data_IF_532464370520
#
_entry.id   IF_532464370520
#
_cell.length_a   1.000
_cell.length_b   1.000
_cell.length_c   1.000
_cell.angle_alpha   90.00
_cell.angle_beta   90.00
_cell.angle_gamma   90.00
#
_symmetry.space_group_name_H-M   'P 1'
#
loop_
_entity.id
_entity.type
_entity.pdbx_description
1 polymer ?
#
# COMPACT_ATOMS: atom_id res chain seq x y z
N UNK A 1 33.85 -29.46 9.66
CA UNK A 1 32.80 -27.94 9.32
C UNK A 1 31.57 -28.09 10.10
N UNK A 2 31.36 -27.08 11.31
CA UNK A 2 30.31 -27.19 11.97
C UNK A 2 29.22 -25.83 10.84
N UNK A 3 28.15 -26.26 10.17
CA UNK A 3 27.68 -25.42 9.35
C UNK A 3 26.64 -25.20 10.51
N UNK A 4 26.59 -23.94 11.02
CA UNK A 4 25.80 -23.21 12.03
C UNK A 4 24.53 -23.39 11.89
N UNK A 5 23.16 -24.21 12.05
CA UNK A 5 22.06 -24.37 11.85
C UNK A 5 21.09 -23.49 11.88
N UNK A 6 21.66 -21.97 13.03
CA UNK A 6 21.12 -20.80 13.10
C UNK A 6 21.48 -19.90 11.81
N UNK A 7 22.57 -19.97 11.27
CA UNK A 7 22.21 -18.90 9.77
C UNK A 7 21.43 -19.25 9.22
N UNK A 8 20.22 -17.95 9.19
CA UNK A 8 19.24 -18.07 8.27
C UNK A 8 19.85 -18.06 7.13
N UNK A 9 19.40 -19.33 6.58
CA UNK A 9 19.65 -19.38 4.56
C UNK A 9 19.17 -18.00 4.05
N UNK A 10 20.16 -17.87 3.16
CA UNK A 10 20.12 -15.96 2.70
C UNK A 10 19.26 -16.51 1.59
N UNK A 11 17.90 -15.97 1.83
CA UNK A 11 16.65 -15.81 0.82
C UNK A 11 17.16 -15.33 -0.74
N UNK A 12 17.33 -16.04 -1.17
CA UNK A 12 17.13 -16.21 -2.96
C UNK A 12 16.10 -15.27 -3.61
N UNK A 13 16.49 -14.49 -4.66
CA UNK A 13 15.26 -14.24 -4.92
C UNK A 13 14.33 -15.15 -5.45
N UNK A 14 14.40 -15.68 -5.83
CA UNK A 14 13.62 -16.94 -6.27
C UNK A 14 12.57 -18.24 -5.19
N UNK A 15 12.95 -17.78 -3.89
CA UNK A 15 12.45 -18.38 -2.59
C UNK A 15 11.26 -17.76 -1.74
N UNK A 16 11.31 -16.42 -2.61
CA UNK A 16 10.18 -15.41 -2.35
C UNK A 16 8.95 -16.13 -3.07
N UNK A 17 7.61 -16.17 -2.54
CA UNK A 17 6.65 -16.31 -2.94
C UNK A 17 5.45 -15.58 -1.58
N UNK A 18 5.31 -14.08 -2.42
CA UNK A 18 4.34 -13.72 -1.62
C UNK A 18 3.38 -12.52 -2.62
N UNK A 19 2.62 -11.82 -2.18
CA UNK A 19 1.85 -10.65 -3.07
C UNK A 19 2.20 -9.60 -2.41
N UNK A 20 2.84 -8.32 -3.39
CA UNK A 20 3.25 -7.16 -3.41
C UNK A 20 2.35 -6.16 -3.58
N UNK A 21 1.36 -5.32 -2.60
CA UNK A 21 0.89 -4.26 -3.52
C UNK A 21 1.60 -2.67 -3.58
N UNK A 22 2.51 -2.52 -4.75
CA UNK A 22 2.95 -1.05 -4.63
C UNK A 22 1.61 0.04 -4.79
N UNK A 23 2.01 0.99 -4.30
CA UNK A 23 0.68 2.12 -4.15
C UNK A 23 1.66 3.43 -3.26
N UNK A 24 0.76 4.64 -3.67
CA UNK A 24 1.39 5.83 -2.96
C UNK A 24 0.32 5.91 -1.91
N UNK A 25 1.10 6.78 -1.05
CA UNK A 25 0.47 7.49 -0.20
C UNK A 25 -0.95 8.18 0.08
N UNK A 26 -2.00 7.46 0.63
CA UNK A 26 -3.52 7.89 0.85
C UNK A 26 -3.72 7.76 -1.10
N UNK A 27 -3.13 6.39 -1.50
CA UNK A 27 -3.92 5.41 -2.81
C UNK A 27 -5.45 4.92 -2.27
N UNK A 28 -5.57 4.83 -0.45
CA UNK A 28 -6.85 3.74 -0.36
C UNK A 28 -5.97 2.37 -0.11
N UNK A 29 -4.84 2.20 0.06
CA UNK A 29 -4.22 0.69 0.31
C UNK A 29 -4.08 0.47 1.71
N UNK A 30 -4.99 0.75 2.69
CA UNK A 30 -5.52 0.18 3.90
C UNK A 30 -6.50 -0.09 3.64
N UNK A 31 -7.91 0.40 2.84
CA UNK A 31 -8.74 -0.35 2.72
C UNK A 31 -8.81 -1.94 1.97
N UNK A 32 -7.64 -1.70 0.69
CA UNK A 32 -7.66 -3.13 0.16
C UNK A 32 -6.87 -3.99 1.07
N UNK A 33 -5.93 -3.38 1.94
CA UNK A 33 -5.89 -4.34 2.60
C UNK A 33 -6.69 -5.10 3.41
N UNK A 34 -7.16 -4.01 4.08
CA UNK A 34 -8.25 -4.60 5.24
C UNK A 34 -9.23 -5.55 4.57
N UNK A 35 -10.13 -5.23 3.31
CA UNK A 35 -10.50 -6.19 2.49
C UNK A 35 -10.08 -7.32 2.15
N UNK A 36 -8.76 -7.24 1.77
CA UNK A 36 -7.45 -8.72 1.41
C UNK A 36 -7.59 -9.60 2.94
N UNK A 37 -7.85 -9.19 3.71
CA UNK A 37 -7.83 -10.03 5.09
C UNK A 37 -8.81 -10.62 5.35
N UNK A 38 -10.25 -10.24 5.27
CA UNK A 38 -11.04 -10.96 4.67
C UNK A 38 -11.44 -12.48 4.19
N UNK A 39 -10.54 -12.83 3.77
CA UNK A 39 -10.04 -13.99 2.72
C UNK A 39 -9.27 -14.63 3.86
N UNK A 40 -9.61 -16.02 4.35
CA UNK A 40 -8.79 -16.98 4.79
C UNK A 40 -7.46 -17.38 4.96
N UNK A 41 -7.70 -17.43 3.70
CA UNK A 41 -6.48 -18.24 3.23
C UNK A 41 -5.08 -16.54 2.35
N UNK A 42 -5.47 -15.92 2.95
CA UNK A 42 -4.42 -14.48 2.93
C UNK A 42 -4.23 -13.81 4.36
N UNK A 43 -2.68 -13.00 4.39
CA UNK A 43 -2.27 -12.28 5.48
C UNK A 43 -1.72 -11.14 4.75
N UNK A 44 -2.85 -9.60 4.73
CA UNK A 44 -2.42 -8.88 3.41
C UNK A 44 -1.56 -7.62 5.10
N UNK A 45 -0.34 -7.72 5.42
CA UNK A 45 0.17 -6.53 6.44
C UNK A 45 0.13 -5.55 5.62
N UNK A 46 0.93 -4.61 6.84
CA UNK A 46 0.60 -2.70 6.89
C UNK A 46 1.98 -2.46 5.48
N UNK A 47 2.91 -1.83 6.07
CA UNK A 47 4.06 -0.97 5.44
C UNK A 47 5.13 -1.79 6.02
N UNK A 48 5.55 -2.93 6.46
CA UNK A 48 6.90 -3.77 6.18
C UNK A 48 8.03 -3.37 6.40
N UNK A 49 8.07 -2.18 5.09
CA UNK A 49 9.42 -1.15 5.00
C UNK A 49 9.12 0.31 5.22
N UNK A 50 8.63 0.45 6.04
CA UNK A 50 8.28 2.43 6.39
C UNK A 50 9.30 2.58 6.57
N UNK A 51 10.11 3.89 6.40
CA UNK A 51 11.25 3.98 7.56
C UNK A 51 10.95 4.58 8.84
N UNK A 52 9.64 4.53 9.29
CA UNK A 52 9.90 5.27 10.72
C UNK A 52 9.03 3.56 11.30
N UNK A 53 8.73 2.80 10.96
CA UNK A 53 7.73 1.64 12.11
C UNK A 53 8.01 0.40 11.02
N UNK A 54 7.81 -1.04 11.26
CA UNK A 54 8.08 -1.85 10.51
C UNK A 54 6.48 -2.41 10.61
N UNK A 55 5.60 -2.13 9.56
CA UNK A 55 4.23 -2.35 9.50
C UNK A 55 3.44 -3.97 9.29
N UNK A 56 3.71 -4.46 10.01
CA UNK A 56 2.84 -5.75 10.40
C UNK A 56 2.07 -5.68 11.20
N UNK A 57 1.10 -4.35 11.09
CA UNK A 57 0.01 -4.27 11.55
C UNK A 57 -1.48 -5.16 10.51
N UNK A 58 -2.21 -5.46 11.66
CA UNK A 58 -3.80 -5.81 10.73
C UNK A 58 -4.68 -4.89 12.01
N UNK A 59 -4.86 -3.63 12.18
CA UNK A 59 -5.75 -2.89 12.59
C UNK A 59 -7.08 -3.44 12.72
N UNK A 60 -7.64 -4.35 11.90
CA UNK A 60 -8.98 -4.09 12.01
C UNK A 60 -9.29 -5.51 12.29
N UNK A 61 -8.49 -6.01 13.12
CA UNK A 61 -7.93 -7.52 13.86
C UNK A 61 -7.40 -7.17 15.09
N UNK A 62 -6.98 -5.82 15.36
CA UNK A 62 -6.40 -5.40 16.61
C UNK A 62 -5.00 -6.49 16.87
N UNK A 63 -4.17 -6.85 15.71
CA UNK A 63 -2.98 -7.23 15.87
C UNK A 63 -2.17 -6.48 15.11
N UNK A 64 -0.60 -5.85 16.33
CA UNK A 64 0.48 -5.08 15.91
C UNK A 64 1.78 -5.94 16.18
N UNK A 65 1.77 -7.18 15.89
CA UNK A 65 2.71 -8.05 15.90
C UNK A 65 2.83 -9.21 14.81
N UNK A 66 3.37 -9.63 14.19
CA UNK A 66 3.95 -10.51 13.06
C UNK A 66 5.24 -11.15 13.10
N UNK A 67 5.59 -12.57 13.40
CA UNK A 67 6.76 -13.10 13.00
C UNK A 67 7.95 -12.88 13.79
N UNK A 68 7.51 -12.76 15.00
CA UNK A 68 8.49 -11.91 15.63
C UNK A 68 9.01 -10.54 15.84
N UNK A 69 8.37 -10.19 14.90
CA UNK A 69 8.59 -8.28 14.75
C UNK A 69 6.84 -7.36 15.07
N UNK A 70 7.07 -6.73 16.00
CA UNK A 70 6.07 -5.51 16.04
C UNK A 70 5.99 -4.36 15.93
N UNK A 71 4.86 -3.66 15.60
CA UNK A 71 5.21 -2.33 14.88
C UNK A 71 5.59 -1.00 15.43
N UNK A 72 5.65 -1.28 16.84
CA UNK A 72 6.09 -0.27 17.86
C UNK A 72 7.40 -1.03 19.04
N UNK A 73 8.15 -1.77 18.32
CA UNK A 73 9.19 -2.55 19.12
C UNK A 73 10.51 -1.71 18.14
N UNK A 74 11.49 -1.16 18.88
CA UNK A 74 12.62 -0.40 18.28
C UNK A 74 13.32 -1.96 17.25
N UNK A 75 13.27 -2.61 18.22
CA UNK A 75 14.08 -3.96 17.93
C UNK A 75 13.97 -4.04 16.61
N UNK A 76 12.83 -4.72 16.44
CA UNK A 76 12.35 -4.99 15.25
C UNK A 76 12.63 -3.56 13.92
N UNK A 77 12.70 -2.71 14.07
CA UNK A 77 13.76 -1.60 13.35
C UNK A 77 14.86 -2.05 12.91
N UNK A 78 15.62 -2.16 14.00
CA UNK A 78 17.01 -2.58 13.67
C UNK A 78 17.14 -3.82 13.03
N UNK A 79 16.13 -4.65 13.56
CA UNK A 79 16.76 -5.86 13.17
C UNK A 79 16.41 -6.04 11.42
N UNK A 80 15.68 -5.24 10.87
CA UNK A 80 15.28 -5.37 9.34
C UNK A 80 15.84 -4.27 8.98
N UNK A 81 16.41 -2.91 9.41
CA UNK A 81 17.38 -2.38 8.80
C UNK A 81 18.61 -3.72 8.65
N UNK A 82 19.57 -3.94 9.80
CA UNK A 82 20.43 -5.24 9.50
C UNK A 82 20.33 -5.80 8.49
N UNK A 83 19.39 -6.75 8.48
CA UNK A 83 18.83 -7.48 6.87
C UNK A 83 17.36 -7.65 6.44
N UNK A 84 17.22 -6.96 5.90
CA UNK A 84 15.88 -6.55 5.51
C UNK A 84 14.85 -7.70 4.70
N UNK A 85 16.07 -8.74 4.44
CA UNK A 85 15.24 -10.55 3.80
C UNK A 85 15.18 -10.89 3.83
N UNK A 86 15.40 -10.80 5.65
CA UNK A 86 14.99 -11.75 6.95
C UNK A 86 13.92 -11.54 7.12
N UNK A 87 13.61 -10.37 7.56
CA UNK A 87 11.86 -9.87 7.80
C UNK A 87 11.06 -10.71 6.82
N UNK A 88 11.34 -10.67 5.52
CA UNK A 88 10.25 -11.46 4.42
C UNK A 88 10.55 -13.13 4.59
N UNK A 89 11.22 -13.17 5.25
CA UNK A 89 11.67 -14.98 5.38
C UNK A 89 10.68 -15.42 7.29
N UNK A 90 10.86 -14.29 7.33
CA UNK A 90 10.25 -14.90 9.27
C UNK A 90 8.26 -14.75 8.80
N UNK A 91 8.26 -13.74 7.80
CA UNK A 91 6.62 -13.36 7.41
C UNK A 91 6.44 -14.91 7.17
N UNK A 92 7.34 -15.03 5.82
CA UNK A 92 6.87 -16.10 4.77
C UNK A 92 6.61 -17.32 5.29
N UNK A 93 7.61 -18.11 6.42
CA UNK A 93 8.05 -18.95 7.43
C UNK A 93 6.48 -18.95 8.31
N UNK A 94 5.91 -17.78 8.69
CA UNK A 94 4.95 -17.73 9.50
C UNK A 94 3.60 -17.72 8.68
N UNK A 95 3.47 -17.36 7.81
CA UNK A 95 2.52 -17.41 6.79
C UNK A 95 2.36 -19.12 6.14
N UNK A 96 2.67 -19.56 5.67
CA UNK A 96 3.40 -21.11 5.39
C UNK A 96 2.73 -22.02 6.64
N UNK A 97 2.79 -21.39 7.75
CA UNK A 97 2.52 -22.10 9.13
C UNK A 97 1.01 -22.10 9.26
N UNK A 98 0.54 -20.99 9.09
CA UNK A 98 -0.92 -20.79 9.18
C UNK A 98 -1.57 -21.13 7.84
N UNK A 99 -0.86 -21.65 7.00
CA UNK A 99 -2.11 -21.73 5.74
C UNK A 99 -2.34 -21.03 4.66
N UNK A 100 -1.47 -19.77 5.28
CA UNK A 100 -1.94 -18.03 4.52
C UNK A 100 -0.66 -17.91 3.18
N UNK A 101 -1.18 -17.04 2.42
CA UNK A 101 -0.20 -16.25 1.47
C UNK A 101 0.17 -15.13 1.74
N UNK A 102 1.78 -14.81 2.44
CA UNK A 102 1.46 -13.12 2.74
C UNK A 102 1.70 -12.40 1.79
N UNK A 103 1.01 -11.00 2.39
CA UNK A 103 1.71 -9.94 1.24
C UNK A 103 1.44 -8.61 2.07
N UNK A 104 1.95 -7.76 1.56
CA UNK A 104 2.05 -6.11 2.29
C UNK A 104 1.75 -5.15 1.21
N UNK A 105 2.06 -3.92 2.07
CA UNK A 105 2.38 -2.73 1.42
C UNK A 105 3.93 -2.07 0.91
N UNK A 106 4.04 -1.52 -0.21
CA UNK A 106 5.63 -1.27 -0.34
C UNK A 106 5.27 0.08 -1.29
N UNK A 107 5.66 1.23 -0.92
CA UNK A 107 5.79 2.50 -1.25
C UNK A 107 7.29 3.17 -2.17
N UNK A 108 7.17 4.48 -2.62
CA UNK A 108 8.54 4.49 -3.18
C UNK A 108 9.14 5.20 -2.39
N UNK A 109 8.98 5.67 -1.35
CA UNK A 109 10.09 6.20 -0.22
C UNK A 109 10.20 4.68 0.41
N UNK A 110 9.88 3.65 0.52
CA UNK A 110 10.65 2.38 1.06
C UNK A 110 11.66 1.94 0.85
N UNK A 111 11.94 1.15 1.21
CA UNK A 111 13.37 0.38 1.02
C UNK A 111 13.74 -0.16 -0.89
N UNK A 112 14.61 0.37 -1.26
CA UNK A 112 14.89 0.06 -2.53
C UNK A 112 15.36 -1.16 -3.39
N UNK A 113 16.04 -1.90 -2.08
CA UNK A 113 16.89 -2.83 -2.40
C UNK A 113 15.77 -4.09 -2.57
N UNK A 114 14.48 -4.23 -1.60
CA UNK A 114 13.52 -4.97 -1.47
C UNK A 114 12.56 -4.65 -2.61
N UNK A 115 12.37 -3.44 -3.07
CA UNK A 115 11.28 -3.25 -3.76
C UNK A 115 12.33 -3.70 -5.19
N UNK A 116 13.34 -3.67 -5.56
CA UNK A 116 14.29 -4.29 -6.42
C UNK A 116 14.00 -5.51 -6.84
N UNK A 117 14.53 -6.34 -5.64
CA UNK A 117 14.46 -7.82 -5.96
C UNK A 117 13.14 -8.52 -6.12
N UNK A 118 11.69 -7.66 -5.18
CA UNK A 118 10.22 -8.13 -5.42
C UNK A 118 9.92 -7.62 -6.90
N UNK A 119 10.53 -6.61 -7.56
CA UNK A 119 9.99 -6.45 -8.73
C UNK A 119 10.49 -7.44 -9.71
N UNK A 120 11.75 -8.01 -9.85
CA UNK A 120 12.42 -8.80 -10.55
C UNK A 120 11.87 -10.18 -10.49
N UNK A 121 11.41 -10.90 -9.20
CA UNK A 121 11.26 -11.84 -8.91
C UNK A 121 10.18 -12.00 -9.59
N UNK A 122 9.96 -13.67 -10.58
CA UNK A 122 8.17 -13.91 -11.23
C UNK A 122 7.26 -14.49 -10.25
N UNK A 123 7.95 -14.96 -8.77
CA UNK A 123 7.11 -15.84 -8.06
C UNK A 123 6.37 -14.84 -7.37
N UNK A 124 6.74 -13.59 -7.64
CA UNK A 124 5.77 -12.57 -6.61
C UNK A 124 4.67 -11.53 -7.03
N UNK A 125 3.30 -11.77 -6.81
CA UNK A 125 2.21 -11.06 -7.50
C UNK A 125 3.02 -9.60 -7.08
N UNK A 126 2.29 -8.76 -8.52
CA UNK A 126 2.48 -7.41 -8.45
C UNK A 126 1.05 -7.01 -8.38
N UNK A 127 0.50 -6.22 -7.35
CA UNK A 127 -0.79 -5.30 -7.21
C UNK A 127 -0.04 -3.79 -7.89
N UNK A 128 -0.43 -2.99 -8.69
CA UNK A 128 -0.61 -1.65 -8.28
C UNK A 128 -1.63 -0.85 -8.18
N UNK A 129 -1.74 -0.17 -7.33
CA UNK A 129 -2.93 0.07 -6.73
C UNK A 129 -2.64 1.79 -7.17
N UNK A 130 -3.80 2.29 -7.78
CA UNK A 130 -3.70 3.94 -8.33
C UNK A 130 -4.63 4.32 -7.71
N UNK A 131 -4.77 5.73 -7.76
CA UNK A 131 -5.99 6.67 -7.45
C UNK A 131 -5.94 8.16 -8.16
N UNK A 132 -7.19 8.71 -8.50
CA UNK A 132 -7.03 9.56 -9.11
C UNK A 132 -6.11 11.00 -8.91
N UNK A 133 -5.35 11.42 -9.05
CA UNK A 133 -4.59 12.46 -8.35
C UNK A 133 -4.77 13.51 -7.73
N UNK A 134 -5.71 14.08 -8.18
CA UNK A 134 -6.49 15.17 -7.44
C UNK A 134 -6.99 14.69 -6.27
N UNK A 135 -7.78 14.05 -6.41
CA UNK A 135 -8.61 13.29 -5.03
C UNK A 135 -7.14 12.94 -4.34
N UNK A 136 -6.13 12.28 -4.39
CA UNK A 136 -5.39 11.97 -3.84
C UNK A 136 -4.47 12.87 -3.35
N UNK A 137 -4.61 13.64 -4.04
CA UNK A 137 -3.19 15.19 -3.14
C UNK A 137 -4.10 15.70 -2.82
N UNK A 138 -5.40 16.39 -2.37
CA UNK A 138 -6.00 16.78 -2.15
C UNK A 138 -6.66 16.37 -0.77
N UNK A 139 -6.48 14.74 -0.27
CA UNK A 139 -6.57 13.72 0.60
C UNK A 139 -5.45 14.06 1.51
N UNK A 140 -4.05 14.24 0.72
CA UNK A 140 -2.70 14.32 1.34
C UNK A 140 -2.84 15.98 2.17
N UNK A 141 -3.09 16.94 1.40
CA UNK A 141 -3.00 18.59 1.92
C UNK A 141 -4.11 18.31 3.24
N UNK A 142 -5.51 17.56 3.18
CA UNK A 142 -6.49 17.47 4.21
C UNK A 142 -5.52 16.85 5.23
N UNK A 143 -5.00 15.97 5.15
CA UNK A 143 -4.53 15.43 6.43
C UNK A 143 -3.14 16.12 6.79
N UNK A 144 -2.32 16.84 6.14
CA UNK A 144 -1.12 17.33 6.50
C UNK A 144 -1.68 18.22 7.79
N UNK A 145 -2.63 18.99 7.01
CA UNK A 145 -3.56 20.54 7.77
C UNK A 145 -3.86 19.93 9.26
N UNK A 146 -4.67 18.39 9.07
CA UNK A 146 -5.27 18.00 10.02
C UNK A 146 -4.33 17.07 11.20
N UNK A 147 -2.93 17.17 10.94
CA UNK A 147 -1.98 16.10 12.02
C UNK A 147 -2.93 14.68 11.64
N UNK A 148 -3.78 14.50 11.18
CA UNK A 148 -4.60 13.02 11.26
C UNK A 148 -3.67 12.08 9.99
N UNK A 149 -3.11 11.15 10.77
CA UNK A 149 -2.56 9.98 9.88
C UNK A 149 -3.50 8.86 9.76
N UNK A 150 -3.90 8.51 10.71
CA UNK A 150 -5.33 7.15 10.99
C UNK A 150 -6.13 7.52 12.16
N UNK A 151 -7.82 7.87 12.15
CA UNK A 151 -8.75 8.06 12.28
C UNK A 151 -8.44 7.81 14.05
N UNK A 152 -8.07 7.80 14.90
CA UNK A 152 -8.50 7.27 16.30
C UNK A 152 -9.23 7.86 17.40
N UNK A 153 -9.42 9.33 16.64
CA UNK A 153 -9.74 10.40 17.66
C UNK A 153 -10.58 11.35 17.14
N UNK A 154 -11.51 11.46 17.65
CA UNK A 154 -13.16 11.77 17.48
C UNK A 154 -12.81 13.71 18.39
N UNK A 155 -11.83 13.78 18.30
CA UNK A 155 -11.86 15.00 19.22
C UNK A 155 -11.27 16.19 18.72
N UNK A 156 -10.38 15.96 17.39
CA UNK A 156 -9.44 17.05 17.17
C UNK A 156 -10.57 17.80 15.86
N UNK A 157 -10.36 19.27 15.56
CA UNK A 157 -10.79 20.05 14.81
C UNK A 157 -10.71 19.27 13.28
N UNK A 158 -12.31 19.37 12.60
CA UNK A 158 -12.34 18.26 11.21
C UNK A 158 -11.79 19.80 10.22
N UNK A 159 -10.51 19.53 10.23
CA UNK A 159 -10.01 20.36 8.40
C UNK A 159 -10.83 19.46 7.66
N UNK A 160 -11.64 20.35 7.19
CA UNK A 160 -12.45 20.43 5.82
C UNK A 160 -12.16 21.27 4.71
N UNK A 161 -11.38 22.02 4.80
CA UNK A 161 -10.68 22.83 3.38
C UNK A 161 -9.37 23.01 3.67
N UNK A 162 -8.51 23.23 2.65
CA UNK A 162 -7.17 23.20 2.34
C UNK A 162 -7.24 23.57 0.94
N UNK A 163 -5.60 24.95 0.97
CA UNK A 163 -5.07 25.33 0.17
C UNK A 163 -4.69 24.89 -1.28
N UNK A 164 -5.24 24.61 -2.18
CA UNK A 164 -4.52 23.96 -3.39
C UNK A 164 -3.61 25.04 -3.99
N UNK A 165 -2.40 24.28 -3.79
CA UNK A 165 -0.71 24.77 -4.93
C UNK A 165 -0.88 24.18 -6.11
N UNK A 166 -0.59 24.24 -7.11
CA UNK A 166 -0.44 24.16 -8.48
C UNK A 166 0.96 23.37 -8.43
N UNK A 167 2.35 24.46 -8.23
CA UNK A 167 3.28 24.13 -7.83
C UNK A 167 3.48 22.50 -7.32
N UNK A 168 2.78 22.45 -6.32
CA UNK A 168 3.20 21.65 -5.30
C UNK A 168 2.56 20.46 -6.07
N UNK A 169 1.06 20.52 -6.06
CA UNK A 169 0.44 19.86 -7.30
C UNK A 169 0.97 19.45 -8.32
N UNK A 170 1.78 20.15 -9.05
CA UNK A 170 2.67 19.52 -10.29
C UNK A 170 4.04 18.33 -10.24
N UNK A 171 4.26 18.84 -8.78
CA UNK A 171 5.64 18.33 -8.60
C UNK A 171 5.11 16.54 -7.84
N UNK A 172 3.78 16.57 -7.61
CA UNK A 172 3.02 15.40 -6.52
C UNK A 172 2.69 13.98 -7.41
N UNK A 173 2.41 15.10 -9.31
CA UNK A 173 2.36 14.43 -10.61
C UNK A 173 3.35 13.68 -11.10
N UNK A 174 4.08 14.70 -10.82
CA UNK A 174 5.30 14.34 -11.88
C UNK A 174 6.20 12.86 -10.94
N UNK A 175 6.22 12.94 -9.56
CA UNK A 175 6.72 12.21 -8.36
C UNK A 175 5.98 10.46 -9.12
N UNK A 176 4.96 10.82 -8.74
CA UNK A 176 3.71 9.80 -8.93
C UNK A 176 3.46 9.17 -10.13
N UNK A 177 3.54 9.56 -11.42
CA UNK A 177 4.11 9.08 -12.81
C UNK A 177 5.07 8.60 -12.51
N UNK A 178 6.09 9.05 -12.37
CA UNK A 178 7.95 8.18 -12.51
C UNK A 178 7.68 7.27 -11.56
N UNK A 179 7.30 7.31 -10.84
CA UNK A 179 7.16 6.16 -9.97
C UNK A 179 6.51 4.59 -10.62
N UNK A 180 5.08 5.09 -11.00
CA UNK A 180 3.87 4.03 -11.15
C UNK A 180 4.66 3.76 -12.71
N UNK A 181 5.56 4.86 -13.49
CA UNK A 181 5.82 4.47 -14.41
C UNK A 181 7.14 3.75 -14.73
N UNK A 182 8.27 3.65 -13.70
CA UNK A 182 9.01 2.68 -13.52
C UNK A 182 8.77 1.45 -13.38
N UNK A 183 7.56 1.25 -12.25
CA UNK A 183 7.41 0.38 -11.81
C UNK A 183 6.59 -1.03 -13.52
N UNK A 184 5.60 -0.19 -14.30
CA UNK A 184 5.01 -0.48 -15.47
C UNK A 184 6.08 -1.19 -16.39
N UNK A 185 6.94 0.14 -16.34
CA UNK A 185 8.37 -0.02 -17.74
C UNK A 185 9.16 -1.42 -17.05
N UNK A 186 9.41 -1.39 -15.96
CA UNK A 186 10.14 -2.51 -15.58
C UNK A 186 9.55 -3.99 -15.73
N UNK A 187 7.92 -4.02 -15.42
CA UNK A 187 7.22 -5.13 -15.80
C UNK A 187 6.89 -6.09 -16.74
N UNK A 188 6.95 -5.02 -17.60
CA UNK A 188 6.99 -4.61 -19.52
C UNK A 188 8.20 -5.48 -20.03
N UNK A 189 9.36 -4.70 -19.38
CA UNK A 189 10.41 -5.40 -19.71
C UNK A 189 10.63 -6.59 -19.57
N UNK A 190 9.89 -7.24 -18.54
CA UNK A 190 10.73 -8.55 -17.58
C UNK A 190 9.86 -9.61 -18.51
N UNK A 191 8.82 -9.13 -18.90
CA UNK A 191 7.62 -9.41 -18.97
C UNK A 191 6.26 -10.10 -18.04
N UNK A 192 6.53 -9.68 -16.74
CA UNK A 192 6.10 -10.14 -15.65
C UNK A 192 4.49 -9.95 -15.48
N UNK A 193 3.27 -10.27 -14.98
CA UNK A 193 2.16 -10.08 -15.27
C UNK A 193 2.24 -9.35 -14.20
N UNK A 194 1.05 -8.70 -13.92
CA UNK A 194 0.55 -7.49 -12.48
C UNK A 194 -0.72 -7.16 -13.04
N UNK A 195 -1.74 -6.82 -11.93
CA UNK A 195 -2.53 -6.61 -11.62
C UNK A 195 -2.52 -5.01 -11.30
N UNK A 196 -3.37 -4.05 -12.16
CA UNK A 196 -3.98 -2.88 -11.87
C UNK A 196 -4.88 -2.48 -11.25
N UNK A 197 -5.36 -1.87 -9.89
CA UNK A 197 -6.56 -1.55 -9.22
C UNK A 197 -6.62 -0.48 -9.04
N UNK A 198 -7.60 0.50 -8.98
CA UNK A 198 -8.28 1.74 -8.79
C UNK A 198 -8.81 1.80 -7.51
N UNK A 199 -8.41 2.78 -6.56
CA UNK A 199 -9.33 3.36 -5.53
C UNK A 199 -10.83 3.11 -5.41
N UNK A 200 -11.63 3.63 -6.62
CA UNK A 200 -12.85 3.30 -6.57
C UNK A 200 -13.50 2.04 -7.05
N UNK A 201 -12.34 1.06 -7.41
CA UNK A 201 -12.59 -0.08 -7.81
C UNK A 201 -12.29 -1.03 -6.72
N UNK A 202 -11.78 -0.43 -5.54
CA UNK A 202 -11.33 -1.03 -4.19
C UNK A 202 -12.93 -1.26 -3.27
N UNK A 203 -13.67 0.02 -3.93
CA UNK A 203 -15.32 0.00 -3.15
C UNK A 203 -16.11 -1.35 -3.61
N UNK A 204 -15.53 -1.82 -4.84
CA UNK A 204 -16.63 -2.96 -5.20
C UNK A 204 -15.83 -4.64 -4.60
N UNK A 205 -16.60 -5.38 -4.43
CA UNK A 205 -16.62 -6.41 -3.40
C UNK A 205 -15.78 -7.59 -4.77
N UNK A 206 -16.48 -7.67 -6.42
CA UNK A 206 -15.81 -8.30 -6.80
C UNK A 206 -14.52 -8.07 -7.64
N UNK A 207 -13.97 -7.05 -7.68
CA UNK A 207 -12.84 -6.60 -8.23
C UNK A 207 -12.04 -6.99 -7.25
N UNK A 208 -12.12 -6.91 -5.88
CA UNK A 208 -11.69 -7.19 -4.89
C UNK A 208 -11.10 -8.56 -4.80
N UNK A 209 -12.11 -9.54 -5.47
CA UNK A 209 -11.95 -10.98 -5.35
C UNK A 209 -11.20 -11.34 -6.55
N UNK A 210 -11.07 -10.29 -7.71
CA UNK A 210 -10.30 -10.67 -8.60
C UNK A 210 -9.28 -10.69 -8.67
N UNK A 211 -8.67 -9.56 -7.42
CA UNK A 211 -7.44 -9.14 -6.78
C UNK A 211 -6.85 -10.23 -6.07
N UNK A 212 -7.58 -10.76 -5.33
CA UNK A 212 -7.21 -12.00 -4.06
C UNK A 212 -7.28 -13.28 -4.61
N UNK A 213 -7.89 -13.67 -6.25
CA UNK A 213 -7.48 -14.77 -6.65
C UNK A 213 -5.99 -14.43 -7.55
N UNK A 214 -5.93 -13.30 -7.68
CA UNK A 214 -4.77 -12.82 -8.38
C UNK A 214 -3.21 -12.96 -7.66
N UNK A 215 -3.39 -12.76 -6.52
CA UNK A 215 -2.74 -13.06 -5.26
C UNK A 215 -2.87 -14.24 -4.51
N UNK A 216 -3.13 -14.96 -5.62
CA UNK A 216 -3.69 -16.85 -4.91
C UNK A 216 -4.16 -17.00 -4.25
N UNK A 217 -5.08 -16.30 -3.58
CA UNK A 217 -6.57 -17.24 -2.82
C UNK A 217 -7.32 -18.37 -3.55
N UNK A 218 -8.01 -18.69 -3.10
CA UNK A 218 -8.77 -19.90 -3.61
C UNK A 218 -9.92 -20.24 -2.92
N UNK A 219 -10.33 -18.87 -1.94
CA UNK A 219 -11.66 -19.13 -0.78
C UNK A 219 -12.10 -17.83 -1.40
N UNK A 220 -13.50 -18.06 -0.88
CA UNK A 220 -14.46 -16.54 -1.19
C UNK A 220 -14.40 -15.59 -0.29
N UNK A 221 -14.52 -14.33 -0.08
CA UNK A 221 -14.16 -13.05 0.37
C UNK A 221 -15.49 -13.38 1.76
N UNK A 222 -14.91 -13.09 3.30
CA UNK A 222 -15.94 -13.39 4.15
C UNK A 222 -16.80 -12.07 3.86
N UNK A 223 -18.16 -12.42 3.80
CA UNK A 223 -19.48 -10.94 4.14
C UNK A 223 -19.11 -10.57 5.49
N UNK A 224 -18.02 -9.37 5.52
CA UNK A 224 -18.12 -8.29 6.96
C UNK A 224 -18.67 -7.29 6.26
N UNK A 225 -19.23 -6.34 7.74
CA UNK A 225 -19.35 -4.87 6.91
C UNK A 225 -17.90 -4.18 7.17
N UNK A 226 -17.13 -3.40 6.46
CA UNK A 226 -16.36 -2.80 6.27
C UNK A 226 -15.94 -1.54 7.19
N UNK A 227 -15.11 -1.86 7.95
CA UNK A 227 -14.77 -0.76 8.75
C UNK A 227 -14.43 0.83 8.31
N UNK A 228 -13.79 0.76 6.75
CA UNK A 228 -13.66 2.31 6.58
C UNK A 228 -14.42 2.67 5.70
N UNK A 229 -15.27 3.41 6.12
CA UNK A 229 -16.40 4.29 5.19
C UNK A 229 -15.30 5.34 4.16
N UNK A 230 -16.24 5.81 2.72
CA UNK A 230 -15.74 6.42 2.11
C UNK A 230 -14.80 8.13 2.79
N UNK A 231 -13.56 8.51 3.08
CA UNK A 231 -13.01 9.15 3.97
C UNK A 231 -13.72 10.29 3.60
N UNK A 232 -13.79 10.45 2.38
CA UNK A 232 -13.92 12.33 1.57
C UNK A 232 -14.99 12.18 0.75
N UNK A 233 -16.41 12.42 1.82
CA UNK A 233 -17.43 13.26 0.85
C UNK A 233 -17.69 14.21 0.69
N UNK A 234 -18.08 14.93 -0.13
CA UNK A 234 -18.07 16.13 -0.90
C UNK A 234 -17.24 16.21 -2.27
N UNK A 235 -17.67 17.56 -3.07
CA UNK A 235 -16.95 17.78 -3.82
C UNK A 235 -15.31 18.37 -3.66
N UNK A 236 -14.83 18.98 -4.87
CA UNK A 236 -13.60 19.39 -4.70
C UNK A 236 -14.24 21.50 -4.15
N UNK A 237 -15.04 21.81 -4.64
CA UNK A 237 -15.42 22.49 -4.00
C UNK A 237 -15.79 23.40 -2.40
N UNK A 238 -16.16 22.13 -1.78
CA UNK A 238 -16.38 22.42 -0.32
C UNK A 238 -14.86 21.77 0.34
N UNK A 239 -13.94 21.48 -0.47
CA UNK A 239 -12.39 20.68 0.19
C UNK A 239 -11.39 21.77 -0.08
N UNK A 240 -11.83 23.21 -1.30
CA UNK A 240 -10.59 23.98 -1.52
C UNK A 240 -11.12 25.29 -0.84
N UNK A 241 -10.35 25.38 0.03
CA UNK A 241 -11.02 27.13 -0.26
C UNK A 241 -10.15 28.27 -0.84
N UNK A 242 -9.75 27.73 -2.39
CA UNK A 242 -9.51 29.07 -3.61
C UNK A 242 -9.65 27.34 -4.96
N UNK A 243 -10.94 26.90 -4.40
CA UNK A 243 -12.31 26.15 -5.76
C UNK A 243 -11.73 27.30 -6.55
N UNK A 244 -12.48 28.47 -6.62
CA UNK A 244 -12.33 29.50 -8.03
C UNK A 244 -11.58 29.70 -8.60
N UNK A 245 -10.29 29.74 -7.83
CA UNK A 245 -8.76 30.38 -8.65
C UNK A 245 -8.05 29.14 -9.50
N UNK A 246 -8.38 27.43 -8.91
CA UNK A 246 -8.15 26.36 -9.30
C UNK A 246 -9.12 25.88 -10.22
N UNK A 247 -10.11 25.61 -10.81
CA UNK A 247 -11.33 25.01 -11.42
C UNK A 247 -10.50 25.03 -12.47
N UNK A 248 -10.29 26.00 -13.42
CA UNK A 248 -10.17 26.17 -14.84
C UNK A 248 -9.11 24.83 -15.07
N UNK A 249 -7.73 24.70 -14.13
CA UNK A 249 -6.35 24.40 -14.54
C UNK A 249 -6.71 22.70 -14.13
N UNK A 250 -8.03 23.03 -13.05
CA UNK A 250 -8.30 21.02 -12.72
C UNK A 250 -9.25 20.74 -13.77
N UNK A 251 -9.70 21.63 -14.35
CA UNK A 251 -10.71 20.81 -16.01
C UNK A 251 -9.75 20.90 -16.81
N UNK A 252 -8.95 21.59 -17.30
CA UNK A 252 -7.42 21.57 -18.23
C UNK A 252 -6.69 20.01 -17.82
N UNK A 253 -6.28 20.13 -16.77
CA UNK A 253 -5.42 18.61 -16.06
C UNK A 253 -6.53 17.71 -16.09
N UNK A 254 -7.81 17.38 -16.15
CA UNK A 254 -8.48 15.87 -16.11
C UNK A 254 -8.86 15.63 -17.76
N UNK A 255 -8.71 16.91 -18.59
CA UNK A 255 -9.00 16.34 -19.36
C UNK A 255 -7.66 16.05 -20.80
N UNK A 256 -6.36 16.28 -20.18
CA UNK A 256 -5.59 15.74 -20.84
C UNK A 256 -4.98 14.42 -20.25
N UNK A 257 -5.13 14.59 -18.86
CA UNK A 257 -5.30 12.89 -17.93
C UNK A 257 -6.09 11.86 -18.38
N UNK A 258 -7.06 12.30 -19.07
CA UNK A 258 -7.91 11.00 -19.76
C UNK A 258 -7.92 10.53 -20.74
N UNK A 259 -6.68 11.60 -21.78
CA UNK A 259 -6.28 11.17 -23.13
C UNK A 259 -5.23 10.39 -23.31
#
# INVERSE_FOLDING_TARGET
MFTNPFRPKLIQCDDIELFVIFGAMRSGSNLLQEKLNYFDDLICLGELYNPSFVGVDRPHINKFSYAGYGRNDPESRKSRQKDPFLLLQQVQDQAQKEGKIPGFRLFDGHNKDVRRVLLNNPRVRKILLQRDLVDSFVSLALARESGQWVKRDEKANKVTQVHFDIDEFEQYVRKTQRYFGALKQRLDETQQQYKVIDYYDVLDDEKVEEIAKFAGSTVEMRKQPTTLRKQNKGGLEQKLSNFEQVKDYLHGFNQSALG
#
